data_IF_130431848830
#
_entry.id   IF_130431848830
#
_cell.length_a   1.000
_cell.length_b   1.000
_cell.length_c   1.000
_cell.angle_alpha   90.00
_cell.angle_beta   90.00
_cell.angle_gamma   90.00
#
_symmetry.space_group_name_H-M   'P 1'
#
loop_
_entity.id
_entity.type
_entity.pdbx_description
1 polymer ?
#
# COMPACT_ATOMS: atom_id res chain seq x y z
N UNK A 1 -11.77 23.69 22.41
CA UNK A 1 -11.59 24.10 21.64
C UNK A 1 -10.22 23.86 21.73
N UNK A 2 -9.18 23.43 22.87
CA UNK A 2 -7.78 23.49 22.73
C UNK A 2 -7.58 21.47 22.66
N UNK A 3 -8.27 20.65 22.77
CA UNK A 3 -8.22 19.19 22.18
C UNK A 3 -7.86 18.72 21.02
N UNK A 4 -8.78 19.23 20.19
CA UNK A 4 -8.83 19.20 18.80
C UNK A 4 -7.56 19.70 17.87
N UNK A 5 -7.12 20.97 18.30
CA UNK A 5 -6.27 21.72 17.76
C UNK A 5 -4.55 21.64 18.21
N UNK A 6 -4.83 20.66 19.23
CA UNK A 6 -3.65 20.13 19.59
C UNK A 6 -3.29 18.99 19.05
N UNK A 7 -4.79 17.92 18.49
CA UNK A 7 -4.93 16.81 18.00
C UNK A 7 -4.21 16.86 16.38
N UNK A 8 -4.98 18.31 15.73
CA UNK A 8 -4.00 18.17 14.55
C UNK A 8 -2.86 18.69 14.10
N UNK A 9 -2.43 19.59 15.22
CA UNK A 9 -1.07 19.77 14.91
C UNK A 9 0.39 18.57 15.17
N UNK A 10 -0.13 17.52 16.28
CA UNK A 10 0.67 16.23 16.07
C UNK A 10 0.13 15.57 14.87
N UNK A 11 -0.86 15.40 14.06
CA UNK A 11 -1.09 14.56 13.12
C UNK A 11 -0.17 15.20 11.66
N UNK A 12 -0.11 16.83 11.61
CA UNK A 12 0.45 17.27 11.06
C UNK A 12 1.98 17.55 11.31
N UNK A 13 2.63 17.70 12.44
CA UNK A 13 3.97 16.85 13.12
C UNK A 13 4.16 15.65 12.21
N UNK A 14 3.42 14.71 12.86
CA UNK A 14 3.74 13.19 12.28
C UNK A 14 4.05 13.12 10.81
N UNK A 15 2.59 13.11 10.33
CA UNK A 15 3.02 13.37 8.55
C UNK A 15 4.22 13.82 7.97
N UNK A 16 4.52 15.00 8.74
CA UNK A 16 5.59 15.83 8.49
C UNK A 16 7.01 15.08 8.29
N UNK A 17 6.96 14.27 9.29
CA UNK A 17 8.35 13.49 9.83
C UNK A 17 8.06 12.19 9.04
N UNK A 18 7.33 11.75 8.97
CA UNK A 18 7.16 10.49 8.11
C UNK A 18 7.48 10.95 6.07
N UNK A 19 6.67 11.56 5.51
CA UNK A 19 7.36 12.33 4.61
C UNK A 19 8.52 12.62 4.33
N UNK A 20 9.38 13.49 5.67
CA UNK A 20 10.85 13.70 5.31
C UNK A 20 11.61 12.01 6.00
N UNK A 21 10.96 11.23 5.98
CA UNK A 21 11.83 9.53 6.50
C UNK A 21 12.12 9.58 8.00
N UNK A 22 12.11 10.70 8.67
CA UNK A 22 12.16 10.93 9.96
C UNK A 22 11.79 9.93 10.61
N UNK A 23 12.04 8.48 10.85
CA UNK A 23 10.89 7.92 11.45
C UNK A 23 10.84 8.00 13.11
N UNK A 24 12.27 8.03 13.32
CA UNK A 24 12.27 8.31 15.32
C UNK A 24 12.04 9.45 15.58
N UNK A 25 11.41 10.46 14.52
CA UNK A 25 10.71 11.95 15.33
C UNK A 25 9.31 11.18 14.98
N UNK A 26 8.90 10.51 13.79
CA UNK A 26 7.49 10.16 13.89
C UNK A 26 7.34 9.12 15.19
N UNK A 27 8.17 8.52 15.25
CA UNK A 27 7.86 7.33 16.26
C UNK A 27 7.72 7.75 17.43
N UNK A 28 8.40 8.95 17.70
CA UNK A 28 8.48 9.91 19.08
C UNK A 28 7.42 10.56 19.58
N UNK A 29 6.31 10.55 17.98
CA UNK A 29 4.92 11.45 18.21
C UNK A 29 4.19 10.46 18.48
N UNK A 30 4.27 9.34 18.00
CA UNK A 30 3.68 7.60 18.25
C UNK A 30 3.73 7.17 19.86
N UNK A 31 4.76 7.42 20.23
CA UNK A 31 4.63 7.39 21.86
C UNK A 31 3.91 8.35 22.62
N UNK A 32 4.45 9.54 21.81
CA UNK A 32 3.13 11.00 22.97
C UNK A 32 1.93 10.21 22.62
N UNK A 33 1.51 9.67 21.81
CA UNK A 33 -0.04 9.38 21.57
C UNK A 33 -0.72 8.26 22.24
N UNK A 34 0.28 7.21 21.93
CA UNK A 34 0.40 5.94 23.03
C UNK A 34 0.12 5.94 24.40
N UNK A 35 0.80 6.96 25.34
CA UNK A 35 0.93 7.25 26.41
C UNK A 35 -0.57 8.03 26.64
N UNK A 36 -1.26 8.78 26.02
CA UNK A 36 -2.46 8.92 26.26
C UNK A 36 -3.45 8.79 25.28
N UNK A 37 -3.45 7.28 25.02
CA UNK A 37 -4.97 6.60 24.79
C UNK A 37 -5.46 5.89 26.13
N UNK A 38 -6.82 6.52 26.21
CA UNK A 38 -7.66 6.12 27.20
C UNK A 38 -8.37 4.50 27.07
N UNK A 39 -7.59 3.63 27.51
CA UNK A 39 -7.71 1.92 27.91
C UNK A 39 -9.61 1.38 27.50
N UNK A 40 -10.42 2.75 28.27
CA UNK A 40 -11.61 2.09 28.11
C UNK A 40 -11.74 2.53 26.68
N UNK A 41 -11.78 2.77 25.49
CA UNK A 41 -12.00 3.31 24.60
C UNK A 41 -11.06 2.52 23.57
N UNK A 42 -10.19 1.12 23.60
CA UNK A 42 -9.51 0.25 23.44
C UNK A 42 -10.70 -0.14 22.60
N UNK A 43 -10.85 -0.77 21.35
CA UNK A 43 -11.59 -1.11 19.80
C UNK A 43 -13.02 -1.05 20.76
N UNK A 44 -13.51 0.05 20.62
CA UNK A 44 -14.57 0.66 20.92
C UNK A 44 -15.05 0.31 19.90
N UNK A 45 -16.88 -0.75 19.98
CA UNK A 45 -17.26 -1.33 19.32
C UNK A 45 -18.73 -0.10 18.20
N UNK A 46 -18.38 1.48 19.15
CA UNK A 46 -19.14 1.84 18.67
C UNK A 46 -18.58 2.99 17.53
N UNK A 47 -17.35 2.58 17.22
CA UNK A 47 -16.58 3.36 16.05
C UNK A 47 -16.36 2.15 15.02
N UNK A 48 -16.41 2.66 13.86
CA UNK A 48 -16.28 2.01 12.51
C UNK A 48 -14.85 1.45 12.97
N UNK A 49 -14.51 0.33 11.92
CA UNK A 49 -13.32 -0.74 12.68
C UNK A 49 -12.26 0.62 12.19
N UNK A 50 -11.93 1.38 10.83
CA UNK A 50 -10.80 1.72 10.75
C UNK A 50 -10.69 3.01 11.34
N UNK A 51 -11.36 3.66 12.62
CA UNK A 51 -11.54 3.99 13.74
C UNK A 51 -10.40 3.57 14.86
N UNK A 52 -10.64 2.50 15.21
CA UNK A 52 -10.58 1.90 16.40
C UNK A 52 -8.77 1.74 16.51
N UNK A 53 -8.22 1.44 17.87
CA UNK A 53 -7.40 1.32 17.73
C UNK A 53 -7.06 0.02 19.06
N UNK A 54 -6.12 -1.04 18.64
CA UNK A 54 -5.95 -2.06 19.24
C UNK A 54 -4.77 -2.67 20.50
N UNK A 55 -3.77 -1.99 19.87
CA UNK A 55 -1.93 -2.05 20.51
C UNK A 55 -2.09 -1.20 21.91
N UNK A 56 -1.94 -1.23 22.57
CA UNK A 56 -2.09 -0.56 23.92
C UNK A 56 -0.83 -0.25 24.53
N UNK A 57 0.66 -0.60 23.78
CA UNK A 57 1.99 -0.86 23.88
C UNK A 57 2.61 -2.22 24.77
N UNK A 58 2.04 -2.81 25.05
CA UNK A 58 2.02 -3.91 25.88
C UNK A 58 3.15 -4.67 25.25
N UNK A 59 4.08 -5.46 25.28
CA UNK A 59 5.13 -6.28 24.92
C UNK A 59 4.29 -7.27 24.20
N UNK A 60 5.19 -7.46 22.66
CA UNK A 60 4.28 -8.98 22.18
C UNK A 60 5.58 -9.62 21.89
N UNK A 61 6.48 -9.50 22.88
CA UNK A 61 7.79 -10.91 22.80
C UNK A 61 7.94 -11.83 23.44
N UNK A 62 7.13 -13.17 22.23
CA UNK A 62 7.22 -14.10 23.09
C UNK A 62 6.02 -14.47 23.95
N UNK A 63 4.99 -14.00 23.38
CA UNK A 63 3.45 -13.60 23.50
C UNK A 63 2.57 -14.38 21.94
N UNK A 64 1.59 -14.62 22.46
CA UNK A 64 0.61 -15.23 21.43
C UNK A 64 0.00 -13.65 20.85
N UNK A 65 0.10 -13.50 19.65
CA UNK A 65 -0.08 -12.37 18.99
C UNK A 65 -1.14 -12.57 17.97
N UNK A 66 -2.04 -11.14 17.48
CA UNK A 66 -2.37 -10.96 16.14
C UNK A 66 -2.72 -9.65 15.88
N UNK A 67 -2.42 -10.08 14.83
CA UNK A 67 -2.70 -8.96 13.65
C UNK A 67 -3.76 -8.47 13.14
N UNK A 68 -4.29 -7.03 13.50
CA UNK A 68 -5.57 -6.46 13.27
C UNK A 68 -5.70 -6.38 11.88
N UNK A 69 -6.31 -5.98 10.58
CA UNK A 69 -6.00 -5.59 9.67
C UNK A 69 -7.76 -4.85 9.39
N UNK A 70 -8.10 -3.56 10.30
CA UNK A 70 -8.49 -2.89 10.27
C UNK A 70 -9.15 -1.64 8.86
N UNK A 71 -7.89 -1.22 8.54
CA UNK A 71 -7.67 -0.47 7.35
C UNK A 71 -7.96 -0.82 6.06
N UNK A 72 -7.50 -0.04 4.74
CA UNK A 72 -7.70 -0.11 3.55
C UNK A 72 -6.80 -1.69 3.38
N UNK A 73 -7.08 -2.37 2.00
CA UNK A 73 -6.32 -3.09 1.53
C UNK A 73 -4.95 -3.24 0.99
N UNK A 74 -4.72 -2.01 0.49
CA UNK A 74 -3.29 -1.21 0.01
C UNK A 74 -2.55 -1.47 1.47
N UNK A 75 -3.45 -0.42 2.38
CA UNK A 75 -2.39 -0.85 3.62
C UNK A 75 -2.17 -1.80 4.26
N UNK A 76 -2.85 -3.01 4.13
CA UNK A 76 -2.48 -4.39 4.85
C UNK A 76 -1.44 -4.71 3.80
N UNK A 77 -1.67 -4.67 2.61
CA UNK A 77 -0.57 -5.09 1.31
C UNK A 77 0.83 -4.42 1.77
N UNK A 78 0.67 -3.18 2.28
CA UNK A 78 2.14 -2.73 2.73
C UNK A 78 2.70 -2.89 3.34
N UNK A 79 1.79 -2.86 4.70
CA UNK A 79 2.70 -3.53 6.09
C UNK A 79 2.78 -5.01 6.42
N UNK A 80 2.28 -5.50 5.61
CA UNK A 80 2.45 -7.11 5.54
C UNK A 80 3.94 -7.75 5.15
N UNK A 81 4.56 -6.82 5.05
CA UNK A 81 5.89 -6.88 4.92
C UNK A 81 7.00 -7.17 6.05
N UNK A 82 6.07 -6.28 7.83
CA UNK A 82 6.38 -6.81 8.41
C UNK A 82 6.18 -8.03 9.43
N UNK A 83 5.27 -8.90 8.71
CA UNK A 83 4.87 -9.99 9.59
C UNK A 83 5.85 -11.28 10.14
N UNK A 84 6.84 -11.09 9.01
CA UNK A 84 7.60 -12.16 9.00
C UNK A 84 8.44 -11.90 10.25
N UNK A 85 8.84 -10.13 10.31
CA UNK A 85 9.65 -9.56 11.16
C UNK A 85 8.92 -9.62 12.81
N UNK A 86 7.92 -9.88 12.47
CA UNK A 86 7.13 -9.87 14.08
C UNK A 86 6.92 -11.54 14.31
N UNK A 87 6.71 -12.54 13.13
CA UNK A 87 6.73 -13.51 13.57
C UNK A 87 7.89 -13.93 14.50
N UNK A 88 8.90 -13.46 14.34
CA UNK A 88 10.12 -14.00 14.51
C UNK A 88 10.78 -13.82 16.19
N UNK A 89 9.44 -13.03 16.74
CA UNK A 89 9.47 -12.01 17.72
C UNK A 89 8.63 -12.73 19.05
N UNK A 90 7.94 -13.09 18.33
CA UNK A 90 6.45 -13.64 18.91
C UNK A 90 6.74 -15.27 19.40
N UNK A 91 5.71 -15.50 19.91
CA UNK A 91 5.46 -17.48 20.50
C UNK A 91 4.88 -17.67 19.20
N UNK A 92 3.41 -17.39 18.75
CA UNK A 92 2.60 -17.32 18.02
C UNK A 92 2.32 -15.61 17.12
N UNK A 93 1.78 -16.57 15.46
CA UNK A 93 1.47 -14.82 15.39
C UNK A 93 0.39 -15.20 14.64
N UNK A 94 -1.39 -14.82 14.78
CA UNK A 94 -2.56 -14.86 13.49
C UNK A 94 -2.40 -13.57 13.04
N UNK A 95 -3.37 -13.42 11.72
CA UNK A 95 -3.10 -12.38 11.16
C UNK A 95 -5.28 -12.32 10.85
N UNK A 96 -5.80 -11.72 11.28
CA UNK A 96 -7.03 -11.24 10.74
C UNK A 96 -7.19 -10.58 9.55
N UNK A 97 -7.49 -10.74 8.80
CA UNK A 97 -7.27 -9.83 7.71
C UNK A 97 -9.10 -9.69 6.49
N UNK A 98 -9.17 -8.69 5.79
CA UNK A 98 -10.24 -9.44 4.97
C UNK A 98 -9.98 -10.26 3.82
N UNK A 99 -10.64 -11.53 3.75
CA UNK A 99 -10.97 -12.64 2.84
C UNK A 99 -10.22 -12.68 1.61
N UNK A 100 -10.56 -11.42 0.69
CA UNK A 100 -9.62 -10.90 -0.54
C UNK A 100 -8.19 -11.60 -0.67
N UNK A 101 -7.71 -10.61 0.42
CA UNK A 101 -6.73 -10.61 0.79
C UNK A 101 -5.95 -11.93 1.62
N UNK A 102 -6.53 -13.09 2.28
CA UNK A 102 -5.59 -14.20 2.63
C UNK A 102 -4.61 -14.92 1.67
N UNK A 103 -4.72 -15.08 0.64
CA UNK A 103 -3.96 -15.14 -0.25
C UNK A 103 -2.84 -15.07 -0.69
N UNK A 104 -3.09 -13.47 -0.69
CA UNK A 104 -1.96 -12.59 -1.02
C UNK A 104 -0.80 -12.88 0.50
N UNK A 105 -1.64 -12.88 1.54
CA UNK A 105 -0.89 -12.96 2.77
C UNK A 105 -0.07 -13.94 2.76
N UNK A 106 -0.83 -15.23 2.74
CA UNK A 106 0.22 -16.47 2.96
C UNK A 106 0.81 -16.65 1.60
N UNK A 107 1.33 -16.30 0.50
CA UNK A 107 1.99 -15.94 -0.25
C UNK A 107 3.14 -14.88 0.27
N UNK A 108 2.97 -13.64 1.34
CA UNK A 108 4.21 -13.14 1.70
C UNK A 108 4.35 -14.18 2.42
N UNK A 109 4.26 -14.77 3.64
CA UNK A 109 4.04 -15.38 4.85
C UNK A 109 5.30 -16.29 4.29
N UNK A 110 4.53 -17.50 2.79
CA UNK A 110 5.19 -18.41 2.68
C UNK A 110 6.27 -18.08 2.05
N UNK A 111 6.66 -17.09 1.39
CA UNK A 111 8.01 -16.37 0.65
C UNK A 111 9.08 -16.11 1.75
N UNK A 112 8.93 -15.84 2.92
CA UNK A 112 9.61 -15.53 4.11
C UNK A 112 10.00 -16.78 4.67
N UNK A 113 9.83 -18.16 4.51
CA UNK A 113 9.84 -19.07 5.26
C UNK A 113 9.48 -19.44 6.27
N UNK A 114 8.14 -18.65 6.94
CA UNK A 114 7.62 -18.48 7.75
C UNK A 114 6.47 -19.47 8.01
N UNK A 115 6.86 -20.86 8.44
CA UNK A 115 5.94 -21.73 8.73
C UNK A 115 5.39 -21.70 10.06
N UNK A 116 4.07 -20.70 10.39
CA UNK A 116 3.38 -20.75 11.55
C UNK A 116 2.42 -19.81 11.68
N UNK A 117 2.13 -18.24 10.69
CA UNK A 117 1.28 -17.23 10.42
C UNK A 117 -0.14 -18.24 10.20
N UNK A 118 -0.81 -18.22 11.43
CA UNK A 118 -2.39 -18.23 11.23
C UNK A 118 -2.96 -17.23 10.45
N UNK A 119 -3.68 -17.39 9.84
CA UNK A 119 -4.77 -16.26 8.97
C UNK A 119 -6.42 -16.92 9.59
N UNK A 120 -7.17 -15.50 9.62
CA UNK A 120 -7.94 -15.73 10.02
C UNK A 120 -8.91 -14.76 9.39
N UNK A 121 -10.28 -15.15 8.48
CA UNK A 121 -11.16 -14.26 7.36
C UNK A 121 -11.44 -13.93 8.72
N UNK A 122 -11.59 -11.92 8.09
CA UNK A 122 -12.28 -11.04 9.26
C UNK A 122 -13.81 -11.02 8.74
N UNK A 123 -14.36 -11.11 9.42
CA UNK A 123 -15.90 -10.90 9.82
C UNK A 123 -16.82 -10.25 10.80
N UNK A 124 -17.01 -9.16 10.20
CA UNK A 124 -17.80 -8.11 11.27
C UNK A 124 -18.73 -8.52 12.48
N UNK A 125 -19.48 -9.21 11.98
CA UNK A 125 -20.23 -9.99 12.32
C UNK A 125 -19.66 -10.52 14.13
N UNK A 126 -18.52 -11.34 13.56
CA UNK A 126 -17.66 -12.28 13.95
C UNK A 126 -15.86 -11.96 14.80
N UNK A 127 -15.87 -11.30 14.82
CA UNK A 127 -14.50 -10.70 15.07
C UNK A 127 -13.74 -11.68 16.11
N UNK A 128 -12.38 -11.77 15.25
CA UNK A 128 -11.07 -12.86 16.26
C UNK A 128 -11.26 -12.12 17.71
N UNK A 129 -11.29 -13.51 18.25
CA UNK A 129 -10.78 -13.28 19.87
C UNK A 129 -9.73 -12.62 20.38
N UNK A 130 -9.63 -11.44 20.79
CA UNK A 130 -8.33 -11.30 21.20
C UNK A 130 -7.27 -12.12 21.80
N UNK A 131 -6.04 -11.92 21.84
CA UNK A 131 -4.66 -12.61 22.05
C UNK A 131 -4.19 -11.88 23.78
N UNK A 132 -2.94 -12.59 23.41
CA UNK A 132 -1.83 -11.71 24.75
C UNK A 132 -1.68 -10.45 24.18
N UNK A 133 -1.60 -10.58 22.84
CA UNK A 133 -1.26 -9.00 22.17
C UNK A 133 -1.80 -8.84 21.00
N UNK A 134 -2.51 -8.23 20.39
CA UNK A 134 -3.31 -7.55 19.82
C UNK A 134 -2.59 -6.46 19.06
N UNK A 135 -2.28 -6.16 17.68
CA UNK A 135 -1.90 -4.81 17.13
C UNK A 135 -2.19 -4.93 15.54
N UNK A 136 -2.47 -3.70 15.40
CA UNK A 136 -3.24 -2.90 14.31
C UNK A 136 -2.26 -2.95 13.19
N UNK A 137 -2.41 -3.59 12.04
CA UNK A 137 -0.90 -3.99 10.84
C UNK A 137 -0.83 -2.52 10.35
N UNK A 138 -1.09 -1.38 10.65
CA UNK A 138 -0.73 0.22 10.10
C UNK A 138 0.64 0.61 11.61
N UNK A 139 0.23 -0.03 12.43
CA UNK A 139 1.35 0.25 13.45
C UNK A 139 2.29 -0.58 13.71
N UNK A 140 2.66 -1.78 12.44
CA UNK A 140 3.80 -2.52 12.89
C UNK A 140 5.69 -2.22 12.81
N UNK A 141 5.76 -1.00 12.10
CA UNK A 141 6.43 -0.36 11.64
C UNK A 141 7.13 0.04 13.16
N UNK A 142 6.07 0.96 13.52
CA UNK A 142 6.04 1.35 14.81
C UNK A 142 6.55 0.93 15.98
N UNK A 143 5.46 -0.79 16.05
CA UNK A 143 5.78 -1.54 17.03
C UNK A 143 7.26 -2.67 16.89
N UNK A 144 7.53 -2.58 15.53
CA UNK A 144 9.24 -3.14 15.22
C UNK A 144 10.49 -2.23 15.58
N UNK A 145 10.12 -0.89 15.64
CA UNK A 145 10.85 -0.46 15.39
C UNK A 145 11.95 0.02 14.03
N UNK A 146 10.77 -0.67 13.26
CA UNK A 146 11.04 -0.93 11.86
C UNK A 146 10.98 -0.07 10.94
N UNK A 147 12.26 0.06 9.74
CA UNK A 147 12.05 1.28 8.66
C UNK A 147 11.59 0.36 7.38
N UNK A 148 10.87 0.69 6.28
CA UNK A 148 11.18 0.16 5.25
C UNK A 148 12.30 -0.84 4.75
N UNK A 149 13.26 -0.45 4.67
CA UNK A 149 14.49 -0.50 4.34
C UNK A 149 14.51 -2.44 5.15
N UNK A 150 14.23 -2.63 6.63
CA UNK A 150 14.24 -4.03 7.21
C UNK A 150 13.63 -4.94 6.79
N UNK A 151 12.31 -4.93 5.95
CA UNK A 151 11.76 -5.83 5.29
C UNK A 151 12.17 -6.08 3.70
N UNK A 152 12.95 -7.28 3.26
CA UNK A 152 13.58 -7.45 2.61
C UNK A 152 12.46 -7.59 1.32
N UNK A 153 12.75 -6.82 -0.24
CA UNK A 153 11.85 -6.83 -1.27
C UNK A 153 12.18 -7.96 -2.46
N UNK A 154 11.98 -8.46 -3.46
CA UNK A 154 10.31 -8.25 -3.27
C UNK A 154 9.72 -9.23 -2.42
N UNK A 155 8.27 -8.63 -1.49
CA UNK A 155 8.01 -9.89 -0.30
C UNK A 155 6.83 -10.41 -0.29
N UNK A 156 6.03 -10.33 -1.78
CA UNK A 156 5.06 -10.97 -2.75
C UNK A 156 5.87 -11.55 -3.78
N UNK A 157 5.11 -12.85 -4.29
CA UNK A 157 5.43 -13.10 -5.24
C UNK A 157 4.39 -14.31 -5.72
N UNK A 158 3.60 -14.11 -6.74
CA UNK A 158 2.37 -14.41 -7.74
C UNK A 158 2.98 -15.81 -8.87
N UNK A 159 1.53 -16.58 -9.30
CA UNK A 159 2.23 -16.86 -10.38
C UNK A 159 1.10 -15.75 -11.44
N UNK A 160 2.33 -15.61 -12.43
CA UNK A 160 1.53 -14.60 -13.65
C UNK A 160 1.04 -15.08 -14.77
N UNK A 161 0.05 -14.28 -15.05
CA UNK A 161 -1.16 -14.26 -16.01
C UNK A 161 0.03 -14.62 -17.37
N UNK A 162 -0.63 -14.90 -18.63
CA UNK A 162 0.06 -14.37 -20.00
C UNK A 162 -0.77 -12.92 -20.93
N UNK A 163 0.52 -12.25 -20.96
CA UNK A 163 0.45 -11.11 -21.73
C UNK A 163 1.30 -10.45 -22.87
N UNK A 164 1.26 -9.99 -23.79
CA UNK A 164 2.07 -9.74 -24.75
C UNK A 164 3.42 -9.00 -23.84
N UNK A 165 4.60 -9.57 -24.55
CA UNK A 165 5.91 -8.49 -24.33
C UNK A 165 5.70 -7.10 -23.92
N UNK A 166 5.63 -6.38 -23.17
CA UNK A 166 6.13 -4.83 -23.28
C UNK A 166 4.65 -4.23 -22.50
N UNK A 167 3.85 -5.01 -21.94
CA UNK A 167 2.82 -5.06 -21.65
C UNK A 167 2.44 -3.44 -20.49
N UNK A 168 2.26 -2.52 -20.32
CA UNK A 168 1.62 -0.96 -19.50
C UNK A 168 0.95 -1.95 -18.86
N UNK A 169 0.39 -1.64 -16.94
CA UNK A 169 -0.73 -1.93 -16.78
C UNK A 169 -0.80 -0.76 -15.81
N UNK A 170 -1.96 -0.08 -16.11
CA UNK A 170 -2.79 1.21 -16.25
C UNK A 170 -3.29 1.03 -15.02
N UNK A 171 -3.14 1.95 -14.12
CA UNK A 171 -4.51 2.17 -12.52
C UNK A 171 -4.50 3.68 -12.53
N UNK A 172 -6.15 4.36 -12.92
CA UNK A 172 -5.94 5.67 -13.16
C UNK A 172 -6.80 6.06 -11.61
N UNK A 173 -7.57 5.32 -11.16
CA UNK A 173 -8.30 5.79 -10.06
C UNK A 173 -8.75 5.22 -8.88
N UNK A 174 -8.54 6.40 -7.97
CA UNK A 174 -8.59 5.88 -6.40
C UNK A 174 -9.92 5.96 -6.03
N UNK A 175 -10.88 5.12 -4.83
CA UNK A 175 -11.35 4.78 -4.30
C UNK A 175 -13.01 6.51 -3.88
N UNK A 176 -13.20 6.63 -3.82
CA UNK A 176 -14.75 7.80 -3.31
C UNK A 176 -14.26 8.59 -2.74
N UNK A 177 -13.26 8.01 -2.01
CA UNK A 177 -12.53 8.87 -0.13
C UNK A 177 -12.08 9.76 -0.61
N UNK A 178 -11.17 10.06 -2.09
CA UNK A 178 -10.08 10.78 -2.15
C UNK A 178 -9.86 11.44 -3.67
N UNK A 179 -10.56 11.63 -4.04
CA UNK A 179 -10.56 11.64 -5.82
C UNK A 179 -9.86 12.73 -6.45
N UNK A 180 -9.04 13.43 -5.52
CA UNK A 180 -8.03 13.64 -5.68
C UNK A 180 -7.38 13.16 -6.31
N UNK A 181 -6.74 12.02 -6.04
CA UNK A 181 -5.83 10.91 -6.59
C UNK A 181 -6.06 10.87 -8.13
N UNK A 182 -7.48 10.67 -8.83
CA UNK A 182 -7.59 10.10 -9.63
C UNK A 182 -7.16 10.99 -10.93
N UNK A 183 -6.75 10.57 -11.69
CA UNK A 183 -6.13 11.04 -12.93
C UNK A 183 -7.47 10.82 -13.82
N UNK A 184 -7.18 11.75 -15.00
CA UNK A 184 -8.02 12.01 -15.81
C UNK A 184 -8.02 10.60 -16.96
N UNK A 185 -9.08 9.46 -17.77
CA UNK A 185 -8.37 8.26 -18.09
C UNK A 185 -7.90 9.18 -19.42
N UNK A 186 -8.04 10.08 -20.09
CA UNK A 186 -7.89 10.54 -21.54
C UNK A 186 -6.59 11.02 -21.63
N UNK A 187 -6.23 11.45 -20.42
CA UNK A 187 -4.75 11.71 -20.50
C UNK A 187 -3.39 10.56 -20.67
N UNK A 188 -3.83 9.15 -20.24
CA UNK A 188 -3.55 7.92 -20.69
C UNK A 188 -3.20 7.38 -21.83
N UNK A 189 -4.47 8.11 -22.54
CA UNK A 189 -4.60 7.43 -24.29
C UNK A 189 -3.00 7.26 -24.86
N UNK A 190 -2.23 8.37 -24.90
CA UNK A 190 -0.90 8.45 -25.39
C UNK A 190 -0.24 7.05 -25.12
N UNK A 191 -0.13 6.58 -24.15
CA UNK A 191 0.26 5.37 -23.63
C UNK A 191 0.12 4.49 -24.62
N UNK A 192 -1.43 4.19 -24.23
CA UNK A 192 -2.09 3.00 -25.07
C UNK A 192 -1.33 3.01 -26.78
N UNK A 193 -0.57 4.47 -27.18
CA UNK A 193 -0.29 4.35 -28.69
C UNK A 193 0.68 3.98 -28.64
N UNK A 194 1.51 3.69 -27.69
CA UNK A 194 2.80 3.32 -27.50
C UNK A 194 3.86 1.95 -26.91
N UNK A 195 2.23 1.02 -26.42
CA UNK A 195 2.20 0.16 -25.90
C UNK A 195 1.10 -0.68 -25.82
N UNK A 196 1.44 -2.23 -25.95
CA UNK A 196 0.12 -2.67 -25.40
C UNK A 196 -0.20 -2.33 -23.86
N UNK A 197 -1.44 -2.12 -23.98
CA UNK A 197 -1.66 -1.60 -22.30
C UNK A 197 -2.84 -2.79 -21.63
N UNK A 198 -3.09 -2.68 -20.35
CA UNK A 198 -4.03 -3.55 -19.37
C UNK A 198 -4.07 -2.55 -18.53
N UNK A 199 -5.46 -2.43 -18.35
CA UNK A 199 -6.54 -1.66 -17.40
C UNK A 199 -6.12 -2.82 -15.88
N UNK A 200 -5.66 -2.13 -14.90
CA UNK A 200 -6.05 -3.00 -12.94
C UNK A 200 -7.32 -1.78 -13.02
N UNK A 201 -8.17 -1.19 -13.17
CA UNK A 201 -9.43 -0.64 -12.99
C UNK A 201 -10.39 -1.72 -13.21
N UNK A 202 -11.54 -1.73 -11.84
CA UNK A 202 -12.61 -2.80 -12.17
C UNK A 202 -13.58 -2.19 -13.13
N UNK A 203 -13.96 -1.25 -13.91
CA UNK A 203 -14.73 -1.30 -14.53
C UNK A 203 -14.43 -0.66 -15.72
N UNK A 204 -15.05 -0.80 -16.87
CA UNK A 204 -14.83 -0.95 -18.40
C UNK A 204 -14.42 0.46 -18.53
N UNK A 205 -13.81 0.45 -19.63
CA UNK A 205 -12.97 1.51 -19.78
C UNK A 205 -12.98 2.16 -21.43
N UNK A 206 -12.68 3.40 -22.00
CA UNK A 206 -12.40 3.80 -23.81
C UNK A 206 -11.53 3.67 -24.15
N UNK A 207 -10.34 3.94 -23.27
CA UNK A 207 -8.53 3.25 -23.26
C UNK A 207 -8.33 1.84 -24.63
N UNK A 208 -7.61 2.47 -25.24
CA UNK A 208 -7.31 1.14 -25.93
C UNK A 208 -6.51 0.26 -25.35
N UNK A 209 -6.83 -0.88 -24.37
CA UNK A 209 -6.19 -1.78 -23.69
C UNK A 209 -6.77 -3.35 -23.96
N UNK A 210 -6.29 -4.08 -23.46
CA UNK A 210 -5.76 -5.90 -24.19
C UNK A 210 -7.42 -6.02 -22.97
N UNK A 211 -7.94 -5.47 -21.95
CA UNK A 211 -9.00 -6.32 -21.34
C UNK A 211 -10.46 -4.77 -21.48
N UNK A 212 -10.85 -4.34 -22.24
CA UNK A 212 -11.74 -2.83 -21.96
C UNK A 212 -13.02 -3.43 -21.15
N UNK A 213 -13.68 -4.35 -20.80
CA UNK A 213 -14.48 -4.68 -19.56
C UNK A 213 -14.05 -4.50 -18.31
N UNK A 214 -12.69 -4.12 -18.14
CA UNK A 214 -12.15 -3.90 -16.56
C UNK A 214 -11.42 -5.11 -16.14
N UNK A 215 -10.48 -4.61 -14.96
CA UNK A 215 -9.82 -6.14 -14.33
C UNK A 215 -10.67 -6.66 -13.16
N UNK A 216 -10.70 -7.59 -13.33
CA UNK A 216 -11.68 -8.86 -12.10
C UNK A 216 -11.00 -7.99 -10.91
N UNK A 217 -12.47 -7.86 -10.17
CA UNK A 217 -12.34 -7.42 -8.55
C UNK A 217 -11.74 -8.64 -7.46
N UNK A 218 -10.88 -9.60 -8.01
CA UNK A 218 -10.51 -10.73 -7.62
C UNK A 218 -9.15 -10.57 -7.02
N UNK A 219 -8.29 -10.81 -5.84
CA UNK A 219 -7.24 -10.40 -5.56
C UNK A 219 -6.24 -11.13 -6.15
N UNK A 220 -6.14 -12.68 -6.21
CA UNK A 220 -5.41 -13.60 -7.13
C UNK A 220 -5.60 -13.41 -8.49
N UNK A 221 -6.55 -12.92 -8.86
CA UNK A 221 -6.27 -12.39 -10.35
C UNK A 221 -5.79 -11.01 -10.86
N UNK A 222 -6.23 -10.03 -10.31
CA UNK A 222 -5.34 -8.38 -9.65
C UNK A 222 -3.72 -9.01 -9.73
N UNK A 223 -3.12 -9.68 -8.57
CA UNK A 223 -1.84 -9.73 -8.57
C UNK A 223 -1.36 -10.69 -9.45
N UNK A 224 -2.17 -11.65 -10.07
CA UNK A 224 -1.39 -12.67 -11.15
C UNK A 224 -1.19 -11.36 -12.76
N UNK A 225 -2.60 -10.45 -12.81
CA UNK A 225 -2.03 -9.82 -14.22
C UNK A 225 -1.22 -8.43 -13.48
N UNK A 226 -1.18 -8.25 -12.96
CA UNK A 226 0.16 -6.81 -12.02
C UNK A 226 1.10 -7.50 -12.30
N UNK A 227 1.40 -8.58 -12.05
CA UNK A 227 2.65 -9.39 -11.78
C UNK A 227 3.11 -9.76 -13.74
N UNK A 228 2.26 -9.75 -14.46
CA UNK A 228 2.55 -9.70 -15.66
C UNK A 228 2.95 -8.85 -16.96
N UNK A 229 2.68 -7.73 -15.89
CA UNK A 229 2.80 -6.28 -16.51
C UNK A 229 4.59 -5.78 -16.74
N UNK A 230 5.05 -5.69 -17.83
CA UNK A 230 6.59 -5.12 -17.87
C UNK A 230 6.23 -3.70 -16.97
N UNK A 231 5.68 -2.47 -16.97
CA UNK A 231 5.95 -1.38 -16.11
C UNK A 231 4.23 -1.37 -15.48
N UNK A 232 3.89 -1.05 -14.52
CA UNK A 232 2.48 -0.49 -13.68
C UNK A 232 2.69 1.02 -13.75
N UNK A 233 2.25 2.05 -14.47
CA UNK A 233 1.13 3.17 -14.08
C UNK A 233 0.53 3.28 -13.29
N UNK A 234 0.38 3.52 -11.91
CA UNK A 234 -0.80 4.00 -11.16
C UNK A 234 -0.85 5.12 -10.36
N UNK A 235 -2.12 5.54 -9.77
CA UNK A 235 -2.01 6.37 -9.02
C UNK A 235 -2.14 5.93 -7.65
N UNK A 236 -1.77 6.80 -6.61
CA UNK A 236 -1.73 6.37 -5.45
C UNK A 236 -2.79 5.26 -4.58
N UNK A 237 -2.89 4.04 -5.30
CA UNK A 237 -3.76 3.25 -4.63
C UNK A 237 -3.21 1.72 -4.06
N UNK A 238 -4.13 0.70 -4.01
CA UNK A 238 -3.89 -0.58 -3.39
C UNK A 238 -2.88 -1.01 -4.60
N UNK A 239 -3.00 -1.11 -5.89
CA UNK A 239 -2.39 -1.10 -7.08
C UNK A 239 -0.71 -1.11 -6.59
N UNK A 240 -0.63 0.61 -6.38
CA UNK A 240 0.85 0.80 -6.12
C UNK A 240 1.49 0.02 -4.84
N UNK A 241 0.81 -0.55 -4.11
CA UNK A 241 1.52 -1.37 -3.08
C UNK A 241 1.87 -2.97 -3.80
N UNK A 242 0.33 -3.37 -4.36
CA UNK A 242 0.91 -4.43 -4.77
C UNK A 242 2.05 -4.55 -5.56
N UNK A 243 2.04 -4.09 -6.52
CA UNK A 243 2.78 -3.47 -7.36
C UNK A 243 4.77 -3.49 -6.90
N UNK A 244 4.48 -2.93 -6.37
CA UNK A 244 5.88 -2.81 -4.94
C UNK A 244 6.46 -3.85 -3.96
N UNK A 245 5.24 -4.09 -3.87
CA UNK A 245 5.46 -5.68 -2.81
C UNK A 245 6.37 -6.78 -3.67
N UNK A 246 5.89 -6.80 -5.13
CA UNK A 246 5.98 -7.56 -6.10
C UNK A 246 7.46 -7.32 -6.79
N UNK A 247 7.51 -6.23 -6.12
CA UNK A 247 9.17 -5.59 -6.64
C UNK A 247 9.09 -5.12 -8.56
N UNK A 248 7.78 -4.93 -8.91
CA UNK A 248 7.85 -4.54 -10.60
C UNK A 248 8.08 -3.25 -10.32
N UNK A 249 8.97 -2.78 -11.41
CA UNK A 249 9.09 -1.56 -12.02
C UNK A 249 7.43 -0.52 -12.21
N UNK A 250 7.49 0.30 -11.19
CA UNK A 250 6.57 1.20 -11.42
C UNK A 250 6.28 2.50 -11.20
N UNK A 251 4.96 3.53 -12.00
CA UNK A 251 5.11 4.68 -11.98
C UNK A 251 4.37 5.26 -11.23
N UNK A 252 4.56 5.82 -10.24
CA UNK A 252 3.57 6.17 -8.90
C UNK A 252 3.15 8.08 -9.23
N UNK A 253 1.98 8.28 -9.85
CA UNK A 253 1.14 9.43 -9.87
C UNK A 253 0.73 10.11 -8.61
N UNK A 254 1.20 10.86 -8.41
CA UNK A 254 0.85 11.88 -6.96
C UNK A 254 0.29 12.74 -7.30
N UNK A 255 -0.64 13.04 -6.66
CA UNK A 255 -1.27 14.56 -6.55
C UNK A 255 -0.24 15.46 -5.35
N UNK A 256 -0.61 16.83 -5.50
CA UNK A 256 0.41 17.92 -5.35
C UNK A 256 0.44 17.52 -3.58
N UNK A 257 -0.71 17.19 -2.89
CA UNK A 257 -0.20 16.95 -1.17
C UNK A 257 -0.41 15.61 -1.49
N UNK A 258 0.24 14.60 -1.64
CA UNK A 258 0.13 13.19 -0.91
C UNK A 258 -0.12 12.55 0.37
N UNK A 259 -0.33 11.57 -0.16
CA UNK A 259 -0.09 10.76 1.47
C UNK A 259 1.24 10.88 2.52
N UNK A 260 1.09 10.58 3.36
CA UNK A 260 2.23 10.55 4.74
C UNK A 260 3.40 9.55 4.31
N UNK A 261 2.89 8.35 3.36
CA UNK A 261 3.75 7.68 3.11
C UNK A 261 5.13 8.01 1.80
N UNK A 262 4.72 8.87 0.89
CA UNK A 262 5.25 9.07 -0.09
C UNK A 262 5.91 10.92 0.47
N UNK A 263 7.37 10.93 -0.12
CA UNK A 263 7.78 11.66 -0.06
C UNK A 263 7.61 13.26 -0.62
N UNK A 264 8.14 14.36 0.02
CA UNK A 264 7.61 15.22 -0.98
C UNK A 264 8.80 16.06 -1.84
N UNK A 265 8.87 16.15 -2.79
CA UNK A 265 10.24 16.58 -3.87
C UNK A 265 10.96 15.64 -4.05
N UNK A 266 10.53 14.34 -4.01
CA UNK A 266 11.86 12.75 -4.32
C UNK A 266 11.01 12.08 -5.65
N UNK A 267 11.56 11.76 -6.13
CA UNK A 267 11.00 10.72 -7.39
C UNK A 267 11.59 9.43 -6.65
N UNK A 268 11.76 9.47 -5.77
CA UNK A 268 12.06 7.92 -5.13
C UNK A 268 11.41 7.56 -3.58
N UNK A 269 10.89 6.54 -3.55
CA UNK A 269 10.38 5.80 -2.61
C UNK A 269 11.24 5.08 -1.57
N UNK A 270 11.60 5.28 0.17
CA UNK A 270 12.28 4.06 0.44
C UNK A 270 11.09 2.89 0.59
N UNK A 271 9.52 2.90 0.89
CA UNK A 271 8.91 1.69 0.37
C UNK A 271 9.29 0.69 -0.65
N UNK A 272 9.23 1.01 -1.56
CA UNK A 272 9.09 0.41 -2.95
C UNK A 272 10.43 0.68 -4.05
N UNK A 273 12.16 0.66 -3.86
CA UNK A 273 12.99 0.70 -5.20
C UNK A 273 12.74 0.71 -6.15
N UNK A 274 11.76 -0.06 -6.82
CA UNK A 274 11.48 0.11 -7.96
C UNK A 274 10.51 0.66 -8.51
N UNK A 275 10.12 2.01 -7.27
CA UNK A 275 9.26 2.84 -7.88
C UNK A 275 9.77 3.80 -8.50
N UNK A 276 9.13 4.82 -9.54
CA UNK A 276 9.68 6.68 -9.55
C UNK A 276 8.27 7.06 -9.22
N UNK A 277 8.02 8.50 -8.53
CA UNK A 277 7.33 9.06 -9.07
C UNK A 277 7.29 10.15 -9.80
N UNK A 278 6.03 10.55 -9.61
CA UNK A 278 5.56 11.76 -11.06
C UNK A 278 4.44 12.25 -9.80
N UNK A 279 4.46 13.59 -9.17
CA UNK A 279 3.99 14.48 -8.64
C UNK A 279 3.60 15.70 -9.25
N UNK A 280 2.26 15.90 -8.89
CA UNK A 280 1.73 16.95 -9.54
C UNK A 280 2.49 18.43 -8.84
N UNK A 281 2.83 19.18 -9.80
CA UNK A 281 3.57 20.66 -9.27
C UNK A 281 2.41 21.87 -8.32
N UNK A 282 1.54 21.87 -9.15
CA UNK A 282 0.07 22.15 -8.28
C UNK A 282 -0.97 21.30 -8.32
N UNK A 283 -2.28 21.30 -7.22
CA UNK A 283 -3.26 20.47 -7.05
C UNK A 283 -3.81 20.80 -8.40
N UNK A 284 -4.48 19.11 -9.08
CA UNK A 284 -4.71 19.03 -10.63
C UNK A 284 -3.83 19.48 -11.55
N UNK A 285 -3.02 19.31 -11.54
CA UNK A 285 -1.68 19.61 -12.54
C UNK A 285 -1.28 18.18 -13.09
N UNK A 286 -2.51 17.28 -13.66
CA UNK A 286 -2.47 16.49 -14.13
C UNK A 286 -1.30 16.22 -15.84
N UNK A 287 -1.68 17.01 -16.47
CA UNK A 287 -1.44 17.78 -17.88
C UNK A 287 0.35 17.50 -17.43
N UNK A 288 0.80 18.21 -16.33
CA UNK A 288 1.88 18.32 -16.62
C UNK A 288 3.05 16.77 -15.51
N UNK A 289 1.93 16.02 -14.91
CA UNK A 289 2.50 15.13 -15.00
C UNK A 289 2.46 13.67 -15.62
N UNK A 290 1.81 14.02 -16.35
CA UNK A 290 1.21 13.00 -17.68
C UNK A 290 2.28 13.10 -19.01
N UNK A 291 2.59 15.02 -19.18
CA UNK A 291 3.75 15.15 -20.15
C UNK A 291 5.37 14.71 -19.61
N UNK A 292 5.56 14.72 -18.48
CA UNK A 292 6.91 13.98 -17.72
C UNK A 292 6.88 12.32 -18.06
N UNK A 293 5.73 11.24 -17.89
CA UNK A 293 5.70 10.00 -18.07
C UNK A 293 5.67 9.77 -19.44
N UNK A 294 4.80 10.71 -20.02
CA UNK A 294 5.40 10.64 -21.77
C UNK A 294 6.27 10.24 -22.33
N UNK A 295 7.32 11.31 -21.80
CA UNK A 295 8.92 11.63 -22.25
C UNK A 295 9.40 11.16 -22.09
N UNK A 296 9.21 10.45 -20.70
CA UNK A 296 10.15 9.11 -20.31
C UNK A 296 9.76 7.63 -21.05
N UNK A 297 8.59 7.48 -21.51
CA UNK A 297 8.10 6.38 -21.59
C UNK A 297 8.66 6.28 -23.04
N UNK A 298 8.45 7.43 -23.90
CA UNK A 298 9.03 7.37 -25.09
C UNK A 298 10.52 6.66 -25.52
N UNK A 299 11.48 7.67 -24.41
CA UNK A 299 13.09 7.24 -24.02
C UNK A 299 13.27 6.25 -23.32
N UNK A 300 12.65 5.04 -22.87
CA UNK A 300 12.21 3.72 -22.61
C UNK A 300 12.46 2.74 -24.03
N UNK A 301 11.40 3.34 -24.41
CA UNK A 301 11.68 2.23 -26.14
C UNK A 301 12.23 2.65 -27.45
N UNK A 302 12.74 4.00 -27.28
CA UNK A 302 14.00 3.60 -28.06
C UNK A 302 15.34 3.58 -27.55
N UNK A 303 15.34 3.15 -26.46
CA UNK A 303 16.54 2.38 -25.52
C UNK A 303 16.19 0.61 -25.56
N UNK A 304 15.11 0.58 -25.94
CA UNK A 304 14.92 -1.05 -26.31
C UNK A 304 14.85 -1.95 -27.37
N UNK A 305 14.67 -0.65 -29.06
CA UNK A 305 14.99 -1.07 -30.34
C UNK A 305 16.51 -1.06 -30.83
N UNK A 306 17.57 -0.80 -30.00
CA UNK A 306 18.59 -0.45 -30.57
C UNK A 306 19.25 -1.62 -29.57
N UNK A 307 18.54 -2.83 -29.29
CA UNK A 307 19.30 -3.71 -28.85
C UNK A 307 18.86 -5.37 -29.26
#
# INVERSE_FOLDING_TARGET
MGNRARMTDRTHRWIAAMRAQDYAAAWAISDEALAQRDAASRDDPALPYHLRWVWDGRDYRGKHCLVRCYHGLGDTIQFARFLPLLAERTASLRVEADPRLLPLIDAVVSKAGGSGIGLIPFDPARPAAPSDCDIEITELDFALRATPADARLPYLSVSQALLPRGTVGLCYGAGAWDSGRCVPPDLLAPVCSLAPCLTLMPEPTALDVLNPAGCPFDMETTAALTAATDLVITADTMIAHLAGAMGKPTWLLLKAEPDWRWPVGSHRTPWYPSMHIYAQSAPGDWVGVLAQVWHDLAALRFRTAER
#
